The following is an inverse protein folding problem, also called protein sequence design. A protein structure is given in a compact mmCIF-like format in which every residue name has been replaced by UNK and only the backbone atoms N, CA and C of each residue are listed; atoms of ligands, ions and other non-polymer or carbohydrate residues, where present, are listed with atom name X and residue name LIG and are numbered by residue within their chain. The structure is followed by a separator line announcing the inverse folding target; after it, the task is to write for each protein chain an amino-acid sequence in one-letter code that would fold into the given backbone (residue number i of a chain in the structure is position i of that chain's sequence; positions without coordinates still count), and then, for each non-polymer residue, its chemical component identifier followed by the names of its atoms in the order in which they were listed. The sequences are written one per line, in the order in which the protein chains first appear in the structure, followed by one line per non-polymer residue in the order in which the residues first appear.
data_IF_518858684740
#
_entry.id   IF_518858684740
#
_cell.length_a   1.000
_cell.length_b   1.000
_cell.length_c   1.000
_cell.angle_alpha   90.00
_cell.angle_beta   90.00
_cell.angle_gamma   90.00
#
_symmetry.space_group_name_H-M   'P 1'
#
loop_
_entity.id
_entity.type
_entity.pdbx_description
1 polymer ?
#
# COMPACT_ATOMS: atom_id res chain seq x y z
N UNK A 1 -4.52 16.11 -1.32
CA UNK A 1 -4.36 14.88 -0.44
C UNK A 1 -5.64 14.25 -0.35
N UNK A 2 -6.37 15.30 0.26
CA UNK A 2 -7.70 14.77 0.84
C UNK A 2 -8.64 14.33 -0.46
N UNK A 3 -8.54 14.92 -1.65
CA UNK A 3 -8.88 14.73 -2.96
C UNK A 3 -8.39 13.18 -3.19
N UNK A 4 -7.20 12.75 -3.03
CA UNK A 4 -6.86 11.74 -3.77
C UNK A 4 -7.13 10.26 -2.73
N UNK A 5 -7.24 10.57 -1.33
CA UNK A 5 -8.36 9.56 -0.52
C UNK A 5 -9.47 9.44 -0.56
N UNK A 6 -10.21 10.97 -0.91
CA UNK A 6 -11.86 10.88 -1.62
C UNK A 6 -11.95 9.70 -2.50
N UNK A 7 -11.35 10.40 -3.60
CA UNK A 7 -10.71 9.35 -5.22
C UNK A 7 -11.00 7.89 -5.02
N UNK A 8 -9.93 6.90 -3.92
CA UNK A 8 -9.53 5.81 -3.55
C UNK A 8 -11.42 4.88 -2.65
N UNK A 9 -11.84 5.79 -2.42
CA UNK A 9 -13.20 5.43 -1.73
C UNK A 9 -13.28 4.73 -1.06
N UNK A 10 -13.76 3.81 -0.50
CA UNK A 10 -13.66 2.85 0.95
C UNK A 10 -12.95 2.02 1.06
N UNK A 11 -12.44 1.63 -0.19
CA UNK A 11 -11.14 0.58 -0.37
C UNK A 11 -9.85 1.45 0.30
N UNK A 12 -9.74 2.67 0.24
CA UNK A 12 -8.21 3.58 0.17
C UNK A 12 -8.21 3.08 1.91
N UNK A 13 -9.23 3.42 2.69
CA UNK A 13 -9.25 3.40 4.27
C UNK A 13 -8.64 1.80 4.84
N UNK A 14 -9.22 0.68 4.35
CA UNK A 14 -8.60 -0.66 4.30
C UNK A 14 -6.95 -0.87 4.03
N UNK A 15 -6.77 -0.10 3.47
CA UNK A 15 -5.43 0.09 2.51
C UNK A 15 -4.31 1.09 3.85
N UNK A 16 -5.15 1.80 3.96
CA UNK A 16 -4.39 2.71 4.93
C UNK A 16 -4.03 1.69 6.57
N UNK A 17 -5.12 1.14 6.88
CA UNK A 17 -5.40 0.61 8.27
C UNK A 17 -4.12 -0.06 8.11
N UNK A 18 -4.00 -1.30 7.03
CA UNK A 18 -3.50 -2.45 6.97
C UNK A 18 -1.54 -1.75 7.25
N UNK A 19 -1.45 -0.57 5.74
CA UNK A 19 -0.30 -0.56 5.65
C UNK A 19 0.54 0.50 6.52
N UNK A 20 -0.15 1.10 7.67
CA UNK A 20 0.11 1.59 8.88
C UNK A 20 0.44 0.28 9.59
N UNK A 21 -0.51 -0.27 9.82
CA UNK A 21 0.03 -1.24 10.82
C UNK A 21 1.45 -2.23 10.57
N UNK A 22 1.19 -2.04 9.12
CA UNK A 22 2.48 -2.89 9.02
C UNK A 22 3.96 -1.89 9.00
N UNK A 23 3.85 -0.51 8.80
CA UNK A 23 4.64 0.80 8.96
C UNK A 23 4.91 0.45 10.64
N UNK A 24 4.44 0.40 11.45
CA UNK A 24 4.17 0.29 13.24
C UNK A 24 5.37 -1.11 13.54
N UNK A 25 4.76 -1.72 12.46
CA UNK A 25 5.51 -3.31 12.86
C UNK A 25 7.06 -3.06 12.07
N UNK A 26 6.92 -2.64 11.09
CA UNK A 26 8.51 -2.58 10.53
C UNK A 26 9.59 -1.35 11.77
N UNK A 27 8.81 0.23 12.10
CA UNK A 27 9.52 0.76 13.09
C UNK A 27 9.76 -0.02 14.40
N UNK A 28 9.10 -0.85 14.89
CA UNK A 28 9.55 -1.68 15.83
C UNK A 28 10.59 -2.53 15.79
N UNK A 29 10.44 -3.35 14.46
CA UNK A 29 11.43 -4.33 14.13
C UNK A 29 12.80 -3.42 14.09
N UNK A 30 13.26 -2.32 13.60
CA UNK A 30 13.69 -1.73 13.07
C UNK A 30 15.25 -1.45 14.48
N UNK A 31 14.24 -1.29 15.48
CA UNK A 31 14.84 -0.70 17.01
C UNK A 31 14.62 -2.31 17.93
N UNK A 32 14.01 -3.00 17.46
CA UNK A 32 14.25 -4.79 18.31
C UNK A 32 13.70 -5.22 17.00
N UNK A 33 14.76 -5.95 16.34
CA UNK A 33 15.13 -7.06 15.61
C UNK A 33 14.46 -8.25 16.00
N UNK A 34 13.23 -8.59 15.89
CA UNK A 34 12.79 -10.05 16.10
C UNK A 34 12.26 -11.03 14.67
N UNK A 35 12.63 -12.26 14.73
CA UNK A 35 11.77 -12.95 13.33
C UNK A 35 10.35 -12.58 13.14
N UNK A 36 9.79 -13.02 14.95
CA UNK A 36 8.37 -12.60 14.56
C UNK A 36 7.95 -11.76 14.35
N UNK A 37 8.49 -10.05 14.47
CA UNK A 37 7.80 -9.07 13.59
C UNK A 37 8.09 -9.11 12.57
N UNK A 38 9.33 -9.76 11.83
CA UNK A 38 9.70 -10.15 10.01
C UNK A 38 8.31 -10.86 9.65
N UNK A 39 8.25 -11.67 10.06
CA UNK A 39 6.71 -12.94 9.80
C UNK A 39 5.81 -11.84 9.73
N UNK A 40 5.20 -11.59 10.74
CA UNK A 40 3.89 -10.28 11.13
C UNK A 40 3.95 -9.20 9.45
N UNK A 41 5.16 -8.54 9.16
CA UNK A 41 5.50 -7.36 8.45
C UNK A 41 5.36 -8.20 6.99
N UNK A 42 5.68 -9.35 6.71
CA UNK A 42 5.57 -10.03 5.94
C UNK A 42 3.99 -10.23 5.52
N UNK A 43 3.45 -10.67 6.59
CA UNK A 43 1.87 -10.96 6.26
C UNK A 43 0.73 -9.89 6.08
N UNK A 44 1.43 -8.48 7.08
CA UNK A 44 1.00 -7.15 6.65
C UNK A 44 0.98 -6.86 5.55
N UNK A 45 2.16 -7.05 4.91
CA UNK A 45 2.76 -6.79 3.45
C UNK A 45 1.51 -7.02 2.55
N UNK A 46 1.30 -8.48 2.44
CA UNK A 46 0.47 -9.29 1.63
C UNK A 46 -0.75 -9.08 1.45
N UNK A 47 -1.16 -8.85 2.98
CA UNK A 47 -2.42 -8.60 3.43
C UNK A 47 -2.55 -7.30 2.72
N UNK A 48 -2.10 -5.72 2.73
CA UNK A 48 -1.57 -4.66 1.87
C UNK A 48 -1.65 -4.95 0.36
N UNK A 49 -1.12 -5.09 -0.28
CA UNK A 49 -1.12 -5.79 -1.38
C UNK A 49 -2.66 -6.10 -2.08
N UNK A 50 -2.91 -7.33 -1.42
CA UNK A 50 -4.13 -7.79 -1.85
C UNK A 50 -5.46 -6.68 -1.62
N UNK A 51 -5.28 -6.00 -0.22
CA UNK A 51 -6.16 -5.02 -0.03
C UNK A 51 -6.11 -3.64 -1.22
N UNK A 52 -5.07 -3.53 -1.57
CA UNK A 52 -4.82 -2.29 -2.41
C UNK A 52 -5.38 -2.65 -4.17
N UNK A 53 -5.40 -4.41 -4.21
CA UNK A 53 -5.38 -4.77 -5.65
C UNK A 53 -7.46 -4.80 -5.46
N UNK A 54 -8.04 -5.28 -4.71
CA UNK A 54 -9.37 -4.97 -4.08
C UNK A 54 -9.97 -3.67 -4.06
N UNK A 55 -9.30 -3.10 -3.35
CA UNK A 55 -9.87 -1.20 -4.14
C UNK A 55 -9.48 -0.92 -5.11
N UNK A 56 -8.58 -0.90 -5.87
CA UNK A 56 -8.70 -0.92 -7.43
C UNK A 56 -9.92 -1.58 -8.07
N UNK A 57 -10.11 -2.79 -7.84
CA UNK A 57 -11.11 -3.79 -8.71
C UNK A 57 -12.15 -2.82 -8.37
N UNK A 58 -12.77 -2.50 -6.99
CA UNK A 58 -13.97 -1.96 -6.58
C UNK A 58 -14.11 -0.63 -7.23
N UNK A 59 -13.33 0.46 -7.48
CA UNK A 59 -13.02 1.61 -8.35
C UNK A 59 -13.40 1.29 -9.37
N UNK A 60 -12.61 0.58 -10.31
CA UNK A 60 -12.74 0.23 -11.52
C UNK A 60 -14.35 -0.49 -12.08
N UNK A 61 -14.78 -1.28 -11.08
CA UNK A 61 -16.04 -1.69 -11.45
C UNK A 61 -16.89 -1.05 -11.46
N UNK A 62 -16.88 -0.05 -10.56
CA UNK A 62 -17.61 1.39 -10.27
C UNK A 62 -17.76 2.11 -11.92
N UNK A 63 -16.63 2.20 -11.98
CA UNK A 63 -16.49 3.32 -13.61
C UNK A 63 -17.32 2.16 -14.57
N UNK A 64 -17.18 0.71 -14.52
CA UNK A 64 -17.60 0.32 -15.57
C UNK A 64 -18.70 0.47 -15.61
N UNK A 65 -19.58 0.01 -14.24
CA UNK A 65 -20.98 0.02 -13.93
C UNK A 65 -21.83 1.31 -14.60
N UNK A 66 -20.97 2.61 -14.41
CA UNK A 66 -21.41 3.91 -14.66
C UNK A 66 -21.18 3.88 -15.92
N UNK A 67 -20.08 3.94 -16.37
CA UNK A 67 -19.78 4.12 -18.18
C UNK A 67 -20.31 3.24 -18.82
N UNK A 68 -21.32 1.87 -18.70
CA UNK A 68 -22.52 1.09 -19.34
C UNK A 68 -23.59 1.51 -19.27
N UNK A 69 -23.95 3.04 -18.04
CA UNK A 69 -25.08 3.20 -18.29
C UNK A 69 -25.23 4.30 -19.50
N UNK A 70 -23.82 5.21 -19.75
CA UNK A 70 -24.18 6.35 -20.71
C UNK A 70 -24.59 6.13 -22.27
N UNK A 71 -25.82 7.02 -22.55
CA UNK A 71 -26.40 6.50 -23.66
C UNK A 71 -25.64 7.50 -24.96
N UNK A 72 -24.82 8.37 -24.00
CA UNK A 72 -24.32 9.42 -25.24
C UNK A 72 -22.34 9.26 -24.84
N UNK A 73 -21.63 8.21 -26.06
CA UNK A 73 -20.39 8.26 -25.76
C UNK A 73 -19.68 9.55 -26.34
N UNK A 74 -20.09 10.06 -27.24
CA UNK A 74 -19.04 11.22 -28.17
C UNK A 74 -18.90 12.28 -27.25
N UNK A 75 -20.02 12.91 -26.57
CA UNK A 75 -19.56 13.67 -25.46
C UNK A 75 -18.49 13.66 -24.21
N UNK A 76 -18.30 13.06 -23.44
CA UNK A 76 -18.07 12.84 -22.00
C UNK A 76 -16.88 11.78 -21.97
N UNK A 77 -16.01 11.23 -23.48
CA UNK A 77 -14.46 10.68 -22.63
C UNK A 77 -14.06 11.15 -21.31
N UNK A 78 -14.38 12.17 -21.05
CA UNK A 78 -13.33 13.04 -19.79
C UNK A 78 -13.71 12.06 -18.44
N UNK A 79 -15.03 11.79 -18.28
CA UNK A 79 -15.75 10.99 -17.11
C UNK A 79 -15.06 10.02 -16.93
N UNK A 80 -15.01 8.59 -18.14
CA UNK A 80 -14.62 7.83 -17.81
C UNK A 80 -13.23 7.16 -17.33
N UNK A 81 -12.44 8.31 -18.07
CA UNK A 81 -10.61 9.12 -17.86
C UNK A 81 -10.49 9.46 -16.51
N UNK A 82 -11.24 10.23 -16.11
CA UNK A 82 -10.89 10.70 -14.58
C UNK A 82 -11.09 9.51 -13.49
N UNK A 83 -12.46 8.67 -13.63
CA UNK A 83 -12.73 7.62 -13.21
C UNK A 83 -11.65 6.52 -12.65
N UNK A 84 -11.35 6.24 -14.31
CA UNK A 84 -9.96 5.32 -14.51
C UNK A 84 -8.77 5.94 -13.40
N UNK A 85 -8.39 6.90 -13.45
CA UNK A 85 -7.49 7.93 -12.91
C UNK A 85 -7.47 7.59 -11.22
N UNK A 86 -8.89 8.01 -10.66
CA UNK A 86 -9.10 7.71 -9.32
C UNK A 86 -9.40 6.66 -8.95
N UNK A 87 -9.52 5.70 -9.54
CA UNK A 87 -9.43 3.72 -9.50
C UNK A 87 -7.79 3.59 -8.88
N UNK A 88 -7.06 4.11 -9.99
CA UNK A 88 -5.67 3.76 -9.87
C UNK A 88 -4.86 3.98 -7.82
N UNK A 89 -5.89 5.57 -7.31
CA UNK A 89 -5.27 5.85 -5.89
C UNK A 89 -5.28 4.99 -4.86
N UNK A 90 -5.78 3.82 -4.94
CA UNK A 90 -5.31 2.80 -3.95
C UNK A 90 -4.37 1.79 -4.03
N UNK A 91 -3.73 1.85 -5.27
CA UNK A 91 -3.03 0.66 -6.07
C UNK A 91 -1.30 1.49 -5.48
N UNK A 92 -1.67 2.79 -5.94
CA UNK A 92 -0.20 3.98 -5.52
C UNK A 92 -0.45 4.03 -4.32
N UNK A 93 -0.98 3.95 -3.68
CA UNK A 93 -0.81 4.62 -2.07
C UNK A 93 -0.62 3.06 -1.56
N UNK A 94 -0.90 2.14 -1.65
CA UNK A 94 -1.09 0.83 -0.55
C UNK A 94 0.63 0.56 -1.31
N UNK A 95 1.34 0.74 -2.64
CA UNK A 95 2.81 0.59 -3.07
C UNK A 95 3.73 1.57 -2.30
N UNK A 96 3.12 2.64 -2.74
CA UNK A 96 4.20 3.83 -1.46
C UNK A 96 4.27 3.42 -0.35
N UNK A 97 3.26 2.70 0.57
CA UNK A 97 3.51 2.97 1.67
C UNK A 97 4.24 1.40 2.13
N UNK A 98 4.42 0.49 1.44
CA UNK A 98 4.88 -0.81 1.24
C UNK A 98 6.44 -0.37 0.88
N UNK A 99 6.58 0.49 0.38
CA UNK A 99 7.87 1.34 0.11
C UNK A 99 8.50 1.10 0.78
N UNK A 100 8.06 2.53 2.02
CA UNK A 100 8.55 2.74 2.77
C UNK A 100 8.57 1.30 3.80
N UNK A 101 7.67 1.05 4.24
CA UNK A 101 7.70 -0.68 5.70
C UNK A 101 9.17 -1.06 4.83
N UNK A 102 9.19 -1.72 3.63
CA UNK A 102 10.69 -2.38 3.62
C UNK A 102 11.65 -1.73 3.51
N UNK A 103 11.80 0.16 3.25
CA UNK A 103 12.91 0.47 3.43
C UNK A 103 12.87 0.18 5.45
N UNK A 104 12.41 0.68 5.78
CA UNK A 104 12.54 0.87 6.98
C UNK A 104 12.90 -1.23 7.92
N UNK A 105 12.50 -2.17 7.01
CA UNK A 105 13.00 -3.13 7.32
C UNK A 105 13.88 -3.58 6.98
N UNK A 106 14.86 -2.84 5.65
CA UNK A 106 16.11 -3.16 5.47
C UNK A 106 17.42 -2.13 6.60
N UNK A 107 16.73 -1.42 7.29
CA UNK A 107 17.50 -0.44 7.97
C UNK A 107 17.64 -1.63 8.93
N UNK A 108 16.57 -2.18 9.49
CA UNK A 108 16.33 -3.16 10.80
C UNK A 108 17.02 -4.48 10.43
N UNK A 109 17.47 -4.93 8.93
CA UNK A 109 17.82 -5.96 8.76
C UNK A 109 19.59 -6.23 8.71
N UNK A 110 20.09 -4.56 8.74
CA UNK A 110 21.27 -4.21 8.67
C UNK A 110 21.65 -3.87 9.80
N UNK A 111 21.23 -3.56 11.08
CA UNK A 111 21.61 -3.49 11.98
C UNK A 111 21.59 -4.97 13.02
N UNK A 112 20.93 -5.79 12.81
CA UNK A 112 21.16 -7.40 13.43
C UNK A 112 22.38 -7.63 12.57
N UNK A 113 22.68 -7.17 11.60
CA UNK A 113 23.43 -7.86 10.74
C UNK A 113 25.30 -7.86 11.32
N UNK A 114 25.33 -6.10 11.81
CA UNK A 114 26.48 -6.00 12.50
C UNK A 114 26.91 -6.36 14.22
N UNK A 115 25.57 -6.88 14.68
CA UNK A 115 25.24 -7.07 15.97
C UNK A 115 26.30 -8.76 16.05
N UNK A 116 26.23 -9.29 14.78
CA UNK A 116 26.44 -10.43 14.45
C UNK A 116 28.05 -10.97 13.95
N UNK A 117 28.58 -10.17 13.62
CA UNK A 117 30.13 -9.82 13.00
C UNK A 117 30.66 -8.97 14.57
N UNK A 118 31.22 -9.86 15.17
CA UNK A 118 32.76 -9.23 16.01
C UNK A 118 33.47 -8.79 15.34
N UNK A 119 33.90 -7.51 15.54
CA UNK A 119 35.11 -6.70 14.83
C UNK A 119 36.23 -7.04 15.03
N UNK A 120 37.30 -8.09 14.62
CA UNK A 120 38.23 -8.83 15.23
C UNK A 120 39.13 -7.59 15.54
N UNK A 121 39.94 -8.03 17.16
CA UNK A 121 40.54 -7.04 17.60
C UNK A 121 42.02 -7.28 16.96
N UNK A 122 42.44 -6.09 16.33
CA UNK A 122 43.95 -5.11 15.98
C UNK A 122 44.86 -5.60 16.91
#
# INVERSE_FOLDING_TARGET
MVDFFRAGGWGMWVVLALSMAALINAVLFSVNPSERRLVLIRALSTATCFASLTAMAMDLSTVFYYVSGLKDWDGSARIPMEGYGESLSPITFGAGMLTLVWLVVAVGVRRTQREVTPVPAE
#
